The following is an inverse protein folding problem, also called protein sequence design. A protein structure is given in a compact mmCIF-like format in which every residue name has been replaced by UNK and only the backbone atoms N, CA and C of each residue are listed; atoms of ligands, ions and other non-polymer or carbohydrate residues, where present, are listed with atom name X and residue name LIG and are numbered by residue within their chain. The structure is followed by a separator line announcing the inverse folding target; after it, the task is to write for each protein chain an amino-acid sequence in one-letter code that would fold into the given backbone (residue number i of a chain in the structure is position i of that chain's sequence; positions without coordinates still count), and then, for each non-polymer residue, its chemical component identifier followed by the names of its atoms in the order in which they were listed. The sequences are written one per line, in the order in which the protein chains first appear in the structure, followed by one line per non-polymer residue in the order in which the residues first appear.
data_IF_972554514257
#
_entry.id   IF_972554514257
#
_cell.length_a   1.000
_cell.length_b   1.000
_cell.length_c   1.000
_cell.angle_alpha   90.00
_cell.angle_beta   90.00
_cell.angle_gamma   90.00
#
_symmetry.space_group_name_H-M   'P 1'
#
loop_
_entity.id
_entity.type
_entity.pdbx_description
1 polymer ?
#
# COMPACT_ATOMS: atom_id res chain seq x y z
N UNK A 1 30.02 25.02 32.26
CA UNK A 1 29.34 24.09 31.78
C UNK A 1 27.64 24.34 31.86
N UNK A 2 27.22 24.23 33.54
CA UNK A 2 26.15 23.98 33.69
C UNK A 2 24.92 25.16 32.93
N UNK A 3 25.10 26.45 32.82
CA UNK A 3 24.57 27.29 32.62
C UNK A 3 23.86 27.25 31.04
N UNK A 4 24.84 26.40 30.32
CA UNK A 4 24.80 26.03 28.55
C UNK A 4 23.78 25.15 28.41
N UNK A 5 24.03 23.88 29.71
CA UNK A 5 22.59 22.89 29.41
C UNK A 5 21.69 23.58 29.71
N UNK A 6 21.37 24.10 30.98
CA UNK A 6 19.93 24.92 31.16
C UNK A 6 19.38 25.65 30.15
N UNK A 7 20.31 26.80 29.18
CA UNK A 7 19.75 27.31 28.48
C UNK A 7 19.28 26.45 27.30
N UNK A 8 20.17 25.54 26.85
CA UNK A 8 20.11 24.54 25.75
C UNK A 8 18.35 23.93 25.91
N UNK A 9 18.12 23.29 27.45
CA UNK A 9 16.97 22.44 27.67
C UNK A 9 16.03 23.81 27.86
N UNK A 10 15.83 24.74 28.40
CA UNK A 10 14.96 25.90 28.09
C UNK A 10 14.93 25.90 26.82
N UNK A 11 15.76 26.34 25.47
CA UNK A 11 15.59 25.85 24.07
C UNK A 11 14.88 25.57 23.17
N UNK A 12 14.91 24.24 23.97
CA UNK A 12 14.20 22.76 23.13
C UNK A 12 12.91 22.63 23.83
N UNK A 13 12.84 22.81 25.13
CA UNK A 13 11.27 23.45 25.70
C UNK A 13 10.56 23.83 25.27
N UNK A 14 10.93 25.42 25.18
CA UNK A 14 10.34 26.10 23.76
C UNK A 14 9.95 26.26 22.48
N UNK A 15 11.37 25.38 22.33
CA UNK A 15 10.66 24.62 20.90
C UNK A 15 9.51 23.63 20.83
N UNK A 16 9.30 22.96 21.27
CA UNK A 16 8.51 21.74 21.81
C UNK A 16 7.10 22.48 22.01
N UNK A 17 6.71 23.51 22.69
CA UNK A 17 6.28 24.13 23.24
C UNK A 17 4.87 24.59 22.23
N UNK A 18 6.45 25.14 21.02
CA UNK A 18 5.49 26.36 19.69
C UNK A 18 5.20 24.90 18.61
N UNK A 19 5.83 23.71 18.70
CA UNK A 19 5.41 22.92 17.83
C UNK A 19 4.15 22.64 17.97
N UNK A 20 3.68 22.13 19.44
CA UNK A 20 2.62 21.60 19.78
C UNK A 20 1.86 22.59 19.53
N UNK A 21 1.68 24.13 20.29
CA UNK A 21 0.83 24.94 19.67
C UNK A 21 0.51 24.66 18.03
N UNK A 22 1.60 24.89 17.00
CA UNK A 22 1.08 24.14 15.62
C UNK A 22 0.53 23.13 15.29
N UNK A 23 0.65 22.47 16.18
CA UNK A 23 -0.15 20.95 15.94
C UNK A 23 -1.75 21.11 16.39
N UNK A 24 -1.97 21.72 17.33
CA UNK A 24 -3.06 21.98 17.93
C UNK A 24 -4.25 22.65 17.19
N UNK A 25 -3.14 23.75 15.88
CA UNK A 25 -3.74 25.07 15.32
C UNK A 25 -4.60 23.91 13.58
N UNK A 26 -3.46 23.05 13.65
CA UNK A 26 -4.09 22.52 12.65
C UNK A 26 -5.92 21.93 12.11
N UNK A 27 -6.40 22.70 11.05
CA UNK A 27 -7.69 22.25 10.80
C UNK A 27 -7.99 20.74 10.37
N UNK A 28 -8.88 20.05 11.08
CA UNK A 28 -9.18 19.27 9.88
C UNK A 28 -10.55 19.57 9.14
N UNK A 29 -10.83 20.57 8.69
CA UNK A 29 -12.44 20.69 8.55
C UNK A 29 -11.93 20.86 7.12
N UNK A 30 -12.80 20.11 5.89
CA UNK A 30 -12.75 20.10 4.90
C UNK A 30 -12.76 21.53 3.97
N UNK A 31 -11.66 21.24 2.72
CA UNK A 31 -11.49 22.57 2.17
C UNK A 31 -12.30 22.75 0.64
N UNK A 32 -13.51 23.59 0.93
CA UNK A 32 -14.02 24.38 -0.61
C UNK A 32 -13.56 24.18 -1.54
N UNK A 33 -13.38 23.53 -2.30
CA UNK A 33 -12.77 23.63 -3.59
C UNK A 33 -12.22 24.87 -4.86
N UNK A 34 -13.27 26.02 -4.29
CA UNK A 34 -13.35 27.27 -4.69
C UNK A 34 -11.80 27.59 -4.07
N UNK A 35 -11.64 27.42 -2.84
CA UNK A 35 -10.85 28.06 -1.64
C UNK A 35 -9.34 27.45 -1.90
N UNK A 36 -9.20 26.20 -2.23
CA UNK A 36 -8.32 25.22 -2.31
C UNK A 36 -6.76 25.81 -2.28
N UNK A 37 -7.10 26.67 -3.87
CA UNK A 37 -5.47 27.51 -4.46
C UNK A 37 -5.02 28.24 -3.36
N UNK A 38 -6.05 29.28 -2.84
CA UNK A 38 -5.64 30.06 -2.21
C UNK A 38 -5.17 29.45 -0.62
N UNK A 39 -5.95 28.56 -0.09
CA UNK A 39 -5.27 27.89 1.11
C UNK A 39 -4.45 27.07 1.34
N UNK A 40 -4.21 26.53 0.17
CA UNK A 40 -3.04 25.69 -0.16
C UNK A 40 -1.63 26.71 -0.20
N UNK A 41 -1.77 27.56 -1.07
CA UNK A 41 -0.84 28.86 -1.11
C UNK A 41 -0.49 30.01 0.19
N UNK A 42 -1.51 30.03 1.42
CA UNK A 42 -1.48 30.41 2.45
C UNK A 42 -0.83 29.42 3.15
N UNK A 43 -1.11 27.89 3.58
CA UNK A 43 -0.47 26.94 4.51
C UNK A 43 1.09 26.79 3.58
N UNK A 44 1.61 26.73 2.82
CA UNK A 44 2.57 27.22 2.21
C UNK A 44 3.79 28.29 2.63
N UNK A 45 2.79 28.61 2.63
CA UNK A 45 3.68 30.20 2.91
C UNK A 45 3.97 30.25 4.60
N UNK A 46 2.71 29.92 5.38
CA UNK A 46 3.01 29.94 6.94
C UNK A 46 3.56 28.23 7.49
N UNK A 47 4.07 27.23 6.28
CA UNK A 47 5.04 26.33 6.62
C UNK A 47 4.30 25.16 7.25
N UNK A 48 3.03 24.96 7.37
CA UNK A 48 1.84 24.86 8.01
C UNK A 48 1.86 22.79 7.84
N UNK A 49 1.85 22.91 6.33
CA UNK A 49 1.50 21.20 5.53
C UNK A 49 2.60 20.39 6.60
N UNK A 50 3.60 20.74 6.83
CA UNK A 50 4.64 19.67 7.59
C UNK A 50 3.91 19.60 9.03
N UNK A 51 3.03 20.36 9.92
CA UNK A 51 2.16 19.95 11.09
C UNK A 51 0.77 19.38 10.66
N UNK A 52 0.32 19.76 9.31
CA UNK A 52 -0.61 18.42 9.30
C UNK A 52 -0.31 17.24 8.76
N UNK A 53 0.53 17.11 8.40
CA UNK A 53 1.10 15.62 7.73
C UNK A 53 1.81 14.84 9.39
N UNK A 54 2.13 15.90 10.42
CA UNK A 54 2.87 15.22 11.52
C UNK A 54 1.53 14.96 12.44
N UNK A 55 0.63 15.67 12.49
CA UNK A 55 -0.63 15.70 13.36
C UNK A 55 -1.78 14.34 12.77
N UNK A 56 -1.50 14.25 11.58
CA UNK A 56 -1.91 12.57 10.84
C UNK A 56 -1.25 11.05 11.74
N UNK A 57 -0.05 11.33 11.41
CA UNK A 57 0.64 10.23 12.25
C UNK A 57 0.55 10.03 13.82
N UNK A 58 0.25 11.21 14.38
CA UNK A 58 0.11 11.36 15.90
C UNK A 58 -1.30 10.46 16.06
N UNK A 59 -2.60 11.38 15.22
CA UNK A 59 -3.79 10.16 15.09
C UNK A 59 -3.71 8.92 15.12
N UNK A 60 -2.88 8.51 14.21
CA UNK A 60 -2.86 7.19 13.51
C UNK A 60 -1.79 6.31 14.49
N UNK A 61 -0.97 6.78 15.43
CA UNK A 61 -0.30 5.87 16.16
C UNK A 61 -1.05 6.02 17.95
N UNK A 62 -1.90 6.64 17.76
CA UNK A 62 -2.84 6.87 18.84
C UNK A 62 -2.37 7.44 20.40
N UNK A 63 -1.08 8.25 20.03
CA UNK A 63 -0.54 9.28 20.80
C UNK A 63 -0.80 10.08 21.54
N UNK A 64 -1.00 10.14 22.93
CA UNK A 64 -2.13 11.21 23.64
C UNK A 64 -2.02 12.42 24.00
N UNK A 65 -0.83 12.91 23.25
CA UNK A 65 0.00 14.20 23.82
C UNK A 65 -0.55 15.02 23.20
N UNK A 66 -1.70 15.22 22.35
CA UNK A 66 -2.49 16.20 22.25
C UNK A 66 -4.13 16.05 22.79
N UNK A 67 -4.65 16.89 23.17
CA UNK A 67 -5.74 16.42 24.32
C UNK A 67 -7.51 16.68 23.06
N UNK A 68 -6.87 17.20 22.06
CA UNK A 68 -8.35 18.13 20.68
C UNK A 68 -7.93 16.96 19.69
N UNK A 69 -7.58 15.29 19.67
CA UNK A 69 -7.48 15.03 18.73
C UNK A 69 -7.95 13.59 18.98
N UNK A 70 -9.24 13.33 18.36
CA UNK A 70 -9.62 11.80 18.12
C UNK A 70 -9.03 10.64 18.03
N UNK A 71 -8.13 10.28 18.99
CA UNK A 71 -7.10 8.77 18.79
C UNK A 71 -8.11 7.67 18.38
N UNK A 72 -8.04 7.45 17.34
CA UNK A 72 -8.45 6.02 17.28
C UNK A 72 -7.42 5.02 17.93
N UNK A 73 -8.02 3.88 18.78
CA UNK A 73 -7.14 3.39 19.54
C UNK A 73 -6.15 2.64 19.22
N UNK A 74 -4.93 2.20 19.64
CA UNK A 74 -3.48 1.42 19.24
C UNK A 74 -4.27 0.24 18.16
N UNK A 75 -3.85 0.45 16.85
CA UNK A 75 -4.16 -0.95 15.85
C UNK A 75 -3.60 -1.99 16.47
N UNK A 76 -4.23 -3.22 16.29
CA UNK A 76 -3.21 -4.15 16.32
C UNK A 76 -3.10 -4.84 15.29
N UNK A 77 -1.49 -5.21 15.39
CA UNK A 77 -0.87 -6.04 14.49
C UNK A 77 -1.36 -7.05 14.05
N UNK A 78 -1.42 -7.81 12.88
CA UNK A 78 -2.19 -8.84 12.25
C UNK A 78 -1.35 -9.86 12.98
N UNK A 79 -2.14 -11.43 14.03
CA UNK A 79 -1.34 -12.49 14.61
C UNK A 79 -0.71 -13.34 13.79
N UNK A 80 -1.80 -13.60 12.32
CA UNK A 80 -0.48 -14.14 10.95
C UNK A 80 0.74 -13.31 10.75
N UNK A 81 0.37 -12.33 10.36
CA UNK A 81 1.91 -11.86 10.55
C UNK A 81 3.29 -11.28 10.89
N UNK A 82 3.16 -12.17 12.30
CA UNK A 82 4.11 -12.46 13.28
C UNK A 82 4.34 -13.70 13.42
N UNK A 83 3.29 -14.75 12.84
CA UNK A 83 4.02 -16.34 12.89
C UNK A 83 5.44 -16.51 12.47
N UNK A 84 6.03 -17.23 13.25
CA UNK A 84 6.97 -17.90 12.34
C UNK A 84 7.37 -18.10 11.11
N UNK A 85 6.34 -18.85 10.56
CA UNK A 85 6.35 -19.03 9.40
C UNK A 85 5.96 -17.99 7.85
N UNK A 86 5.25 -17.02 8.85
CA UNK A 86 5.12 -15.88 7.90
C UNK A 86 6.21 -14.90 7.94
N UNK A 87 7.08 -14.85 8.83
CA UNK A 87 7.99 -13.90 8.70
C UNK A 87 8.98 -13.69 7.82
N UNK A 88 9.28 -14.78 6.77
CA UNK A 88 9.77 -14.57 5.33
C UNK A 88 9.32 -13.94 4.55
N UNK A 89 7.73 -13.59 5.05
CA UNK A 89 6.64 -13.49 3.68
C UNK A 89 6.56 -11.79 3.68
N UNK A 90 7.56 -11.42 4.94
CA UNK A 90 6.89 -9.32 5.26
C UNK A 90 8.28 -9.10 4.51
N UNK A 91 8.86 -8.24 3.81
CA UNK A 91 10.00 -7.51 3.65
C UNK A 91 10.55 -6.89 4.95
N UNK A 92 9.75 -5.98 5.80
CA UNK A 92 10.12 -5.86 6.98
C UNK A 92 9.14 -5.91 8.28
N UNK A 93 9.70 -6.44 9.19
CA UNK A 93 9.11 -6.64 10.44
C UNK A 93 8.55 -5.31 10.90
N UNK A 94 8.80 -3.63 10.26
CA UNK A 94 8.22 -2.72 10.77
C UNK A 94 7.09 -1.85 10.21
N UNK A 95 6.16 -3.00 8.86
CA UNK A 95 5.30 -2.69 8.44
C UNK A 95 5.01 -4.34 8.10
N UNK A 96 3.30 -4.13 8.99
CA UNK A 96 2.64 -5.57 8.78
C UNK A 96 1.65 -4.80 8.81
N UNK A 97 0.17 -5.72 8.65
CA UNK A 97 -1.00 -5.16 8.30
C UNK A 97 -1.83 -5.69 9.45
N UNK A 98 -2.67 -4.86 9.59
CA UNK A 98 -3.07 -4.90 11.04
C UNK A 98 -4.72 -5.29 10.59
N UNK A 99 -4.80 -6.05 11.88
CA UNK A 99 -6.19 -7.68 12.35
C UNK A 99 -7.26 -7.16 11.68
N UNK A 100 -7.57 -5.61 11.92
CA UNK A 100 -8.85 -5.03 11.44
C UNK A 100 -9.43 -4.98 10.15
N UNK A 101 -8.39 -4.91 9.08
CA UNK A 101 -8.32 -4.90 7.34
C UNK A 101 -6.99 -5.74 6.51
N UNK A 102 -6.60 -6.40 7.28
CA UNK A 102 -5.99 -7.79 6.69
C UNK A 102 -6.16 -8.30 5.42
N UNK A 103 -5.74 -8.56 4.51
CA UNK A 103 -6.01 -9.36 3.46
C UNK A 103 -5.98 -10.60 3.41
N UNK A 104 -7.02 -11.94 3.55
CA UNK A 104 -6.70 -13.28 3.61
C UNK A 104 -6.67 -13.68 2.63
N UNK A 105 -5.87 -14.81 2.50
CA UNK A 105 -5.86 -15.59 1.40
C UNK A 105 -7.08 -16.71 1.78
N UNK A 106 -7.25 -17.51 0.73
CA UNK A 106 -7.41 -19.15 0.91
C UNK A 106 -6.65 -19.97 0.91
N UNK A 107 -6.81 -21.41 0.73
CA UNK A 107 -6.21 -22.56 1.08
C UNK A 107 -5.41 -22.60 -0.55
N UNK A 108 -3.83 -22.21 -0.53
CA UNK A 108 -3.07 -22.63 -1.41
C UNK A 108 -3.46 -23.23 -2.54
N UNK A 109 -3.94 -22.81 -3.62
CA UNK A 109 -4.58 -23.43 -5.20
C UNK A 109 -4.12 -25.03 -5.37
N UNK A 110 -2.87 -25.15 -5.04
CA UNK A 110 -1.99 -26.49 -5.22
C UNK A 110 -2.03 -27.53 -3.90
N UNK A 111 -2.79 -27.11 -3.04
CA UNK A 111 -2.83 -27.68 -1.71
C UNK A 111 -4.50 -28.72 -1.65
N UNK A 112 -4.34 -29.96 -2.02
CA UNK A 112 -5.26 -30.49 -1.57
C UNK A 112 -6.26 -30.01 -0.44
N UNK A 113 -7.42 -30.16 -0.34
CA UNK A 113 -8.60 -30.19 0.64
C UNK A 113 -8.13 -30.23 2.02
N UNK A 114 -8.04 -29.53 2.89
CA UNK A 114 -7.86 -29.88 4.21
C UNK A 114 -8.98 -31.11 4.29
N UNK A 115 -8.15 -31.97 5.59
CA UNK A 115 -9.23 -32.94 6.16
C UNK A 115 -9.96 -32.27 6.90
N UNK A 116 -11.75 -31.90 6.96
CA UNK A 116 -12.10 -31.30 7.82
C UNK A 116 -12.38 -32.15 9.29
N UNK A 117 -11.02 -32.65 9.65
CA UNK A 117 -10.78 -33.46 11.17
C UNK A 117 -9.52 -32.97 11.67
N UNK A 118 -8.44 -32.37 11.21
CA UNK A 118 -7.49 -32.12 11.45
C UNK A 118 -6.98 -30.65 11.58
N UNK A 119 -7.45 -29.89 12.19
CA UNK A 119 -6.79 -28.49 12.20
C UNK A 119 -5.18 -28.01 12.75
N UNK A 120 -4.50 -29.11 13.18
CA UNK A 120 -3.08 -28.77 13.27
C UNK A 120 -2.36 -29.31 11.89
N UNK A 121 -3.44 -29.45 10.60
CA UNK A 121 -2.51 -29.95 9.68
C UNK A 121 -2.27 -28.56 8.90
N UNK A 122 -2.93 -27.71 8.21
CA UNK A 122 -2.80 -26.66 8.25
C UNK A 122 -1.34 -25.82 8.49
N UNK A 123 -0.98 -26.21 9.70
CA UNK A 123 0.31 -25.52 10.12
C UNK A 123 1.91 -26.21 10.49
N UNK A 124 1.51 -28.17 10.04
CA UNK A 124 2.24 -28.90 10.25
C UNK A 124 3.27 -28.74 9.06
N UNK A 125 3.26 -28.10 7.96
CA UNK A 125 3.90 -28.04 6.85
C UNK A 125 4.68 -26.84 6.80
N UNK A 126 4.45 -25.86 7.72
CA UNK A 126 5.24 -24.36 7.97
C UNK A 126 4.62 -23.40 6.74
N UNK A 127 3.58 -23.60 5.72
CA UNK A 127 2.82 -23.03 4.65
C UNK A 127 1.64 -22.61 5.34
N UNK A 128 1.67 -21.31 5.58
CA UNK A 128 0.00 -20.69 5.98
C UNK A 128 -0.31 -19.99 4.82
N UNK A 129 -1.46 -19.55 4.32
CA UNK A 129 -1.97 -18.83 3.42
C UNK A 129 -1.64 -17.41 4.05
N UNK A 130 -1.13 -16.48 3.81
CA UNK A 130 -0.53 -15.25 4.48
C UNK A 130 -0.45 -14.34 3.44
N UNK A 131 -0.77 -13.00 2.70
CA UNK A 131 0.21 -11.69 2.01
C UNK A 131 -0.08 -10.81 3.45
N UNK A 132 0.87 -9.90 2.73
CA UNK A 132 1.20 -8.69 3.57
C UNK A 132 0.58 -7.48 2.67
N UNK A 133 -0.93 -7.78 2.94
CA UNK A 133 -1.78 -6.69 2.38
C UNK A 133 -2.92 -6.11 3.16
N UNK A 134 -3.11 -4.91 2.65
CA UNK A 134 -4.62 -4.28 3.73
C UNK A 134 -5.63 -3.88 3.21
N UNK A 135 -6.81 -4.19 3.20
CA UNK A 135 -7.89 -3.42 2.61
C UNK A 135 -7.62 -1.41 3.01
N UNK A 136 -8.17 -1.53 1.98
CA UNK A 136 -8.31 0.43 2.06
C UNK A 136 -9.43 0.61 1.18
N UNK A 137 -9.97 1.29 2.58
CA UNK A 137 -11.69 2.16 1.64
C UNK A 137 -11.34 3.22 0.67
N UNK A 138 -12.11 3.23 -0.67
CA UNK A 138 -12.42 4.77 -0.99
C UNK A 138 -13.04 5.89 -0.83
N UNK A 139 -13.48 7.02 -0.92
CA UNK A 139 -13.85 8.15 -0.59
C UNK A 139 -16.25 7.73 -0.55
N UNK A 140 -16.14 6.46 -1.28
CA UNK A 140 -17.47 6.13 -0.81
C UNK A 140 -17.76 4.38 -1.18
N UNK A 141 -16.62 4.13 -0.91
CA UNK A 141 -16.56 2.46 -1.82
C UNK A 141 -15.94 1.84 -0.54
N UNK A 142 -16.21 0.94 0.14
CA UNK A 142 -15.69 0.62 1.34
C UNK A 142 -14.93 -0.67 0.57
N UNK A 143 -13.16 -1.28 1.00
CA UNK A 143 -12.82 -1.93 0.50
C UNK A 143 -12.18 -1.67 -1.16
N UNK A 144 -12.44 -0.54 -1.60
CA UNK A 144 -12.27 -0.10 -2.52
C UNK A 144 -10.36 -0.67 -3.51
N UNK A 145 -9.44 -0.65 -2.28
CA UNK A 145 -8.43 -0.73 -2.79
C UNK A 145 -7.75 -1.97 -1.86
N UNK A 146 -6.81 -2.56 -2.45
CA UNK A 146 -6.18 -3.42 -1.34
C UNK A 146 -4.72 -2.97 -1.35
N UNK A 147 -3.65 -2.35 -0.87
CA UNK A 147 -2.18 -2.11 -0.37
C UNK A 147 -1.44 -2.66 0.44
N UNK A 148 -0.55 -3.30 -0.91
CA UNK A 148 0.21 -4.68 -0.48
C UNK A 148 1.53 -3.98 -0.40
N UNK A 149 2.56 -4.74 0.10
CA UNK A 149 3.87 -5.07 -0.18
C UNK A 149 4.53 -5.40 -1.47
N UNK A 150 5.03 -4.99 -2.07
CA UNK A 150 6.05 -5.30 -3.24
C UNK A 150 6.05 -6.93 -3.34
N UNK A 151 5.86 -7.56 -4.08
CA UNK A 151 5.81 -8.83 -4.13
C UNK A 151 7.40 -9.29 -3.59
N UNK A 152 7.62 -10.06 -3.04
CA UNK A 152 9.17 -11.06 -2.44
C UNK A 152 9.31 -12.23 -3.52
N UNK A 153 10.75 -12.81 -4.15
CA UNK A 153 10.39 -14.08 -4.70
C UNK A 153 9.86 -15.19 -4.27
N UNK A 154 9.68 -15.59 -2.81
CA UNK A 154 9.20 -16.05 -2.08
C UNK A 154 7.42 -15.87 -2.39
N UNK A 155 6.92 -15.13 -2.28
CA UNK A 155 5.75 -14.14 -2.25
C UNK A 155 4.60 -14.35 -3.98
N UNK A 156 5.77 -14.05 -4.45
CA UNK A 156 4.75 -14.02 -6.03
C UNK A 156 3.50 -14.49 -6.37
N UNK A 157 3.72 -15.90 -6.13
CA UNK A 157 2.73 -16.72 -6.23
C UNK A 157 1.78 -16.66 -5.16
N UNK A 158 1.59 -16.15 -4.06
CA UNK A 158 0.66 -15.46 -2.72
C UNK A 158 0.25 -14.35 -3.65
N UNK A 159 0.93 -13.39 -4.20
CA UNK A 159 0.57 -12.57 -5.07
C UNK A 159 -0.55 -12.25 -6.04
N UNK A 160 -0.43 -13.02 -6.78
CA UNK A 160 -1.19 -13.82 -7.84
C UNK A 160 -2.08 -14.29 -7.51
N UNK A 161 -2.01 -15.34 -6.75
CA UNK A 161 -2.78 -16.15 -5.57
C UNK A 161 -4.52 -14.58 -5.09
N UNK A 162 -3.59 -14.22 -4.45
CA UNK A 162 -4.45 -12.88 -4.22
C UNK A 162 -5.79 -11.69 -5.19
N UNK A 163 -4.72 -11.57 -6.56
CA UNK A 163 -4.97 -10.96 -7.31
C UNK A 163 -6.23 -11.54 -8.24
N UNK A 164 -5.86 -13.60 -8.22
CA UNK A 164 -6.54 -14.20 -8.60
C UNK A 164 -8.32 -14.56 -7.71
N UNK A 165 -7.87 -14.78 -6.42
CA UNK A 165 -8.98 -14.32 -5.55
C UNK A 165 -10.31 -13.40 -5.44
N UNK A 166 -9.58 -12.41 -5.49
CA UNK A 166 -10.30 -10.93 -5.04
C UNK A 166 -10.90 -10.54 -6.61
N UNK A 167 -10.67 -11.16 -7.54
CA UNK A 167 -11.04 -10.56 -8.77
C UNK A 167 -10.16 -9.73 -9.53
N UNK A 168 -9.34 -9.16 -8.64
CA UNK A 168 -8.45 -7.96 -9.16
C UNK A 168 -9.02 -7.68 -10.85
N UNK A 169 -8.97 -6.27 -11.24
CA UNK A 169 -8.93 -5.93 -12.64
C UNK A 169 -7.43 -4.77 -12.95
N UNK A 170 -7.39 -4.13 -12.10
CA UNK A 170 -6.13 -2.86 -11.71
C UNK A 170 -4.92 -3.28 -11.13
N UNK A 171 -4.18 -3.12 -11.41
CA UNK A 171 -2.98 -3.68 -10.68
C UNK A 171 -2.04 -1.94 -10.57
N UNK A 172 -1.92 -1.27 -9.49
CA UNK A 172 -1.01 0.20 -9.92
C UNK A 172 0.27 0.02 -8.94
N UNK A 173 1.46 0.30 -9.76
CA UNK A 173 2.88 -0.35 -9.14
C UNK A 173 4.03 1.03 -9.17
N UNK A 174 3.87 1.42 -8.17
CA UNK A 174 4.73 2.77 -7.86
C UNK A 174 5.78 2.79 -7.32
N UNK A 175 6.77 1.95 -7.75
CA UNK A 175 8.12 1.67 -7.76
C UNK A 175 8.76 1.36 -9.09
N UNK A 176 9.84 1.10 -9.16
CA UNK A 176 10.89 0.34 -9.87
C UNK A 176 11.32 -0.83 -8.88
N UNK A 177 11.65 -2.07 -9.99
CA UNK A 177 12.44 -2.99 -9.56
C UNK A 177 13.87 -3.12 -8.61
N UNK A 178 14.30 -2.05 -9.36
CA UNK A 178 15.48 -1.39 -8.55
C UNK A 178 15.80 0.03 -8.44
N UNK A 179 16.25 0.17 -7.43
CA UNK A 179 16.54 1.91 -7.00
C UNK A 179 18.33 2.52 -6.58
N UNK A 180 18.96 3.02 -6.73
CA UNK A 180 20.22 3.65 -6.33
C UNK A 180 21.27 1.86 -6.24
N UNK A 181 21.12 0.47 -7.07
CA UNK A 181 21.46 -0.65 -7.00
C UNK A 181 20.82 -1.56 -5.61
N UNK A 182 19.81 -1.34 -4.90
CA UNK A 182 19.06 -1.59 -4.39
C UNK A 182 17.57 -2.14 -4.84
N UNK A 183 17.50 -3.74 -4.55
CA UNK A 183 16.11 -4.17 -4.75
C UNK A 183 15.17 -3.75 -3.97
N UNK A 184 14.06 -3.35 -4.61
CA UNK A 184 12.88 -2.75 -3.94
C UNK A 184 11.39 -3.21 -4.31
N UNK A 185 11.11 -4.35 -5.06
CA UNK A 185 10.48 -5.05 -5.31
C UNK A 185 11.13 -6.04 -6.86
N UNK A 186 10.54 -7.79 -6.36
CA UNK A 186 10.89 -8.49 -7.71
C UNK A 186 9.82 -8.35 -8.20
N UNK A 187 10.38 -8.57 -9.68
CA UNK A 187 9.47 -8.87 -10.99
C UNK A 187 8.94 -10.20 -11.12
N UNK A 188 7.79 -9.68 -10.40
CA UNK A 188 6.79 -11.10 -10.38
C UNK A 188 5.97 -11.52 -11.50
N UNK A 189 6.60 -10.86 -12.50
CA UNK A 189 5.64 -11.29 -14.10
C UNK A 189 7.14 -11.60 -15.28
N UNK A 190 7.00 -12.57 -16.22
CA UNK A 190 7.47 -13.07 -17.29
C UNK A 190 7.22 -11.85 -18.24
N UNK A 191 8.27 -12.17 -19.25
CA UNK A 191 7.95 -10.69 -20.28
C UNK A 191 6.68 -11.97 -21.64
N UNK A 192 6.86 -13.11 -21.42
CA UNK A 192 5.63 -13.85 -22.48
C UNK A 192 4.53 -14.33 -21.49
N UNK A 193 5.35 -15.96 -20.79
CA UNK A 193 4.62 -16.28 -19.73
C UNK A 193 5.12 -16.70 -18.67
N UNK A 194 4.01 -16.98 -17.07
CA UNK A 194 5.26 -17.55 -16.41
C UNK A 194 3.77 -18.32 -15.44
N UNK A 195 4.29 -19.42 -14.50
CA UNK A 195 3.33 -20.25 -13.78
C UNK A 195 3.64 -19.85 -12.35
N UNK A 196 2.40 -19.53 -11.73
CA UNK A 196 2.66 -19.51 -10.44
C UNK A 196 1.63 -19.92 -9.78
N UNK A 197 1.93 -21.28 -9.34
CA UNK A 197 1.48 -21.95 -8.30
C UNK A 197 0.31 -22.73 -9.62
N UNK A 198 -0.92 -22.97 -9.58
CA UNK A 198 -1.99 -23.64 -10.73
C UNK A 198 -2.46 -22.04 -11.27
N UNK A 199 -1.46 -21.04 -11.10
CA UNK A 199 -2.22 -19.80 -11.88
C UNK A 199 -1.21 -19.58 -13.51
N UNK A 200 -1.90 -19.61 -14.68
CA UNK A 200 -0.56 -18.94 -15.16
C UNK A 200 -0.76 -17.68 -15.72
N UNK A 201 -0.24 -16.96 -15.98
CA UNK A 201 -0.23 -15.20 -16.13
C UNK A 201 0.56 -15.34 -17.40
N UNK A 202 -0.20 -14.65 -18.28
CA UNK A 202 0.73 -14.00 -19.67
C UNK A 202 0.63 -12.21 -20.17
N UNK A 203 1.89 -11.84 -20.48
CA UNK A 203 1.81 -10.87 -20.77
C UNK A 203 1.04 -10.94 -22.12
N UNK A 204 0.20 -10.32 -22.21
CA UNK A 204 -0.31 -10.25 -24.24
C UNK A 204 0.17 -8.49 -24.76
N UNK A 205 0.35 -7.45 -23.47
CA UNK A 205 0.35 -6.13 -24.27
C UNK A 205 1.21 -4.98 -23.42
N UNK A 206 2.44 -4.93 -23.98
CA UNK A 206 3.14 -3.51 -23.22
C UNK A 206 3.50 -2.45 -23.69
N UNK A 207 3.06 -1.44 -23.37
CA UNK A 207 2.78 0.20 -23.39
C UNK A 207 3.52 0.68 -22.78
N UNK A 208 5.01 1.24 -23.06
CA UNK A 208 5.83 1.95 -22.46
C UNK A 208 6.34 3.64 -22.68
N UNK A 209 6.64 4.51 -21.75
CA UNK A 209 7.01 5.98 -22.14
C UNK A 209 8.08 6.26 -21.08
N UNK A 210 8.31 7.35 -21.06
CA UNK A 210 9.34 7.63 -20.20
C UNK A 210 9.42 7.71 -18.45
N UNK A 211 7.76 8.01 -18.29
CA UNK A 211 7.15 8.03 -17.16
C UNK A 211 6.70 6.79 -16.41
N UNK A 212 6.41 6.30 -16.98
CA UNK A 212 5.24 5.16 -16.69
C UNK A 212 5.21 3.77 -17.76
N UNK A 213 4.59 2.44 -17.52
CA UNK A 213 4.61 1.38 -18.21
C UNK A 213 3.17 1.36 -17.96
N UNK A 214 2.11 0.53 -18.80
CA UNK A 214 1.21 -0.28 -18.83
C UNK A 214 1.30 -1.82 -19.45
N UNK A 215 1.13 -2.52 -18.69
CA UNK A 215 1.20 -3.94 -18.74
C UNK A 215 -0.61 -4.69 -18.83
N UNK A 216 -0.83 -5.37 -19.70
CA UNK A 216 -1.97 -6.27 -20.54
C UNK A 216 -1.55 -7.52 -20.00
N UNK A 217 -2.42 -8.34 -18.69
CA UNK A 217 -1.97 -9.86 -18.37
C UNK A 217 -2.98 -10.90 -18.07
N UNK A 218 -2.97 -11.57 -19.30
CA UNK A 218 -4.37 -12.61 -19.11
C UNK A 218 -3.26 -13.71 -17.94
N UNK A 219 -4.73 -13.96 -17.11
CA UNK A 219 -4.79 -15.10 -16.21
C UNK A 219 -5.80 -16.11 -16.48
N UNK A 220 -5.11 -17.22 -16.06
CA UNK A 220 -6.05 -18.50 -16.34
C UNK A 220 -5.40 -19.29 -15.09
N UNK A 221 -7.02 -20.13 -14.56
CA UNK A 221 -6.28 -21.72 -13.95
C UNK A 221 -6.87 -22.38 -14.54
N UNK A 222 -6.12 -23.77 -14.57
CA UNK A 222 -6.25 -25.19 -15.26
C UNK A 222 -6.67 -24.94 -16.77
N UNK A 223 -7.37 -25.41 -17.19
CA UNK A 223 -7.71 -25.63 -19.13
C UNK A 223 -8.81 -25.37 -19.33
N UNK A 224 -9.95 -24.68 -18.32
CA UNK A 224 -11.00 -23.87 -19.06
C UNK A 224 -10.66 -22.79 -19.07
N UNK A 225 -10.90 -22.71 -20.48
CA UNK A 225 -10.37 -20.87 -21.13
C UNK A 225 -11.54 -19.37 -20.96
N UNK A 226 -12.53 -19.93 -20.37
CA UNK A 226 -14.18 -19.66 -20.28
C UNK A 226 -13.83 -19.09 -18.77
N UNK A 227 -12.74 -18.91 -17.91
CA UNK A 227 -12.31 -18.50 -16.77
C UNK A 227 -11.12 -17.55 -17.01
N UNK A 228 -10.83 -16.94 -18.17
CA UNK A 228 -10.10 -16.01 -17.93
C UNK A 228 -10.14 -14.70 -17.63
N UNK A 229 -8.96 -14.07 -17.15
CA UNK A 229 -9.04 -12.81 -16.30
C UNK A 229 -8.05 -11.41 -17.01
N UNK A 230 -8.75 -10.68 -17.60
CA UNK A 230 -7.56 -9.54 -17.77
C UNK A 230 -7.44 -8.70 -16.90
N UNK A 231 -5.80 -8.34 -16.58
CA UNK A 231 -5.94 -7.62 -15.59
C UNK A 231 -4.82 -6.53 -16.47
N UNK A 232 -4.97 -5.03 -15.66
CA UNK A 232 -4.58 -3.80 -16.36
C UNK A 232 -2.96 -3.72 -15.12
N UNK A 233 -2.00 -3.42 -15.54
CA UNK A 233 -1.30 -2.69 -14.48
C UNK A 233 -0.57 -1.69 -15.13
N UNK A 234 -0.11 -0.98 -14.20
CA UNK A 234 0.06 0.75 -14.47
C UNK A 234 1.37 0.77 -13.19
N UNK A 235 2.79 0.99 -14.31
CA UNK A 235 3.90 0.77 -13.47
C UNK A 235 4.28 2.37 -13.94
N UNK A 236 4.68 3.37 -12.66
CA UNK A 236 5.36 4.50 -12.82
C UNK A 236 6.77 4.14 -12.49
N UNK A 237 7.41 4.83 -13.53
CA UNK A 237 9.14 4.90 -13.58
C UNK A 237 9.62 5.60 -12.66
N UNK A 238 9.47 6.67 -12.82
CA UNK A 238 10.18 7.91 -12.40
C UNK A 238 9.50 8.34 -10.74
N UNK A 239 9.35 7.45 -9.71
CA UNK A 239 8.57 7.73 -8.44
C UNK A 239 9.79 6.70 -7.74
N UNK A 240 11.10 7.86 -7.45
CA UNK A 240 11.92 7.34 -6.52
C UNK A 240 11.93 7.02 -4.81
N UNK A 241 12.12 6.85 -3.83
CA UNK A 241 11.80 7.14 -2.74
C UNK A 241 12.29 8.49 -2.29
N UNK A 242 13.15 9.40 -2.83
CA UNK A 242 13.19 10.36 -2.92
C UNK A 242 12.79 11.66 -3.44
N UNK A 243 11.76 11.38 -4.50
CA UNK A 243 11.39 12.24 -5.21
C UNK A 243 9.80 12.09 -5.42
N UNK A 244 8.96 12.86 -5.77
CA UNK A 244 7.35 13.10 -6.15
C UNK A 244 7.51 12.60 -7.54
N UNK A 245 6.88 12.08 -8.10
CA UNK A 245 6.54 11.65 -9.93
C UNK A 245 6.02 13.48 -9.87
N UNK A 246 6.14 13.72 -11.12
CA UNK A 246 5.53 14.82 -11.53
C UNK A 246 3.84 15.37 -11.70
N UNK A 247 3.34 15.65 -11.35
CA UNK A 247 1.82 16.03 -10.95
C UNK A 247 0.65 15.61 -12.02
N UNK A 248 1.02 16.32 -13.20
CA UNK A 248 0.48 15.60 -14.61
C UNK A 248 0.58 14.29 -14.90
N UNK A 249 1.60 13.20 -14.44
CA UNK A 249 1.92 11.78 -15.10
C UNK A 249 0.64 11.25 -13.83
N UNK A 250 0.52 11.97 -12.76
CA UNK A 250 -0.25 11.24 -11.26
C UNK A 250 -1.60 11.36 -11.89
N UNK A 251 -2.18 12.52 -12.27
CA UNK A 251 -3.01 12.88 -13.00
C UNK A 251 -3.85 11.53 -14.00
N UNK A 252 -2.53 12.04 -15.23
CA UNK A 252 -2.74 11.00 -16.27
C UNK A 252 -3.33 9.77 -15.80
N UNK A 253 -2.20 8.89 -15.02
CA UNK A 253 -2.78 7.31 -14.57
C UNK A 253 -3.62 7.31 -14.07
N UNK A 254 -3.97 8.13 -12.98
CA UNK A 254 -5.95 7.91 -12.11
C UNK A 254 -6.63 8.49 -13.26
N UNK A 255 -6.75 9.37 -14.35
CA UNK A 255 -7.43 9.49 -15.22
C UNK A 255 -7.71 8.07 -16.08
N UNK A 256 -6.54 7.43 -16.52
CA UNK A 256 -6.31 5.86 -17.39
C UNK A 256 -7.16 4.62 -16.26
N UNK A 257 -6.76 4.66 -14.97
CA UNK A 257 -6.99 3.75 -14.20
C UNK A 257 -8.25 4.32 -13.77
N UNK A 258 -8.75 5.44 -13.47
CA UNK A 258 -10.72 5.37 -13.62
C UNK A 258 -11.22 4.72 -14.98
N UNK A 259 -10.95 5.01 -16.34
CA UNK A 259 -11.43 4.89 -17.47
C UNK A 259 -11.13 3.25 -17.35
N UNK A 260 -10.46 2.50 -16.94
CA UNK A 260 -10.19 0.87 -17.54
C UNK A 260 -11.23 0.31 -16.58
N UNK A 261 -11.60 0.82 -15.12
CA UNK A 261 -12.09 0.91 -13.81
C UNK A 261 -14.24 0.91 -14.01
N UNK A 262 -14.00 1.62 -14.74
CA UNK A 262 -15.25 1.98 -15.53
C UNK A 262 -16.59 0.96 -15.67
N UNK A 263 -17.28 1.19 -14.12
CA UNK A 263 -18.48 -0.05 -14.52
C UNK A 263 -17.78 -1.55 -14.26
N UNK A 264 -16.44 -1.09 -13.76
CA UNK A 264 -16.11 -2.86 -12.92
C UNK A 264 -16.26 -2.49 -11.44
N UNK A 265 -16.74 -3.09 -10.39
CA UNK A 265 -16.81 -3.78 -9.35
C UNK A 265 -15.71 -4.90 -9.21
N UNK A 266 -14.78 -3.94 -8.83
CA UNK A 266 -13.57 -4.94 -8.65
C UNK A 266 -12.24 -3.89 -7.32
N UNK A 267 -11.82 -4.29 -6.33
CA UNK A 267 -10.95 -3.74 -6.04
C UNK A 267 -9.33 -3.78 -7.24
N UNK A 268 -8.85 -2.04 -6.69
CA UNK A 268 -7.35 -2.04 -7.25
C UNK A 268 -6.46 -2.35 -6.02
N UNK A 269 -5.38 -3.13 -7.03
CA UNK A 269 -4.29 -3.28 -5.98
C UNK A 269 -2.73 -1.89 -6.18
N UNK A 270 -2.57 -1.64 -4.77
CA UNK A 270 -1.92 -0.77 -5.04
C UNK A 270 -0.77 -1.38 -4.14
N UNK A 271 0.32 -1.03 -4.93
CA UNK A 271 1.74 -1.32 -4.06
C UNK A 271 3.52 -0.87 -4.56
N UNK A 272 4.02 -1.21 -3.41
CA UNK A 272 4.96 -0.34 -3.97
C UNK A 272 6.34 -1.39 -3.41
N UNK A 273 7.30 -0.51 -2.73
CA UNK A 273 8.25 -1.23 -1.40
C UNK A 273 7.51 -2.07 -0.48
N UNK A 274 7.35 -1.41 0.34
CA UNK A 274 7.07 -1.94 1.71
C UNK A 274 5.54 -1.83 2.07
N UNK A 275 4.72 -1.05 1.08
CA UNK A 275 3.14 -0.83 1.29
C UNK A 275 3.29 0.60 2.51
N UNK A 276 4.02 1.04 2.69
CA UNK A 276 4.00 2.57 4.15
C UNK A 276 3.76 3.31 3.15
N UNK A 277 4.03 3.63 1.95
CA UNK A 277 3.67 4.91 0.92
C UNK A 277 2.78 4.81 0.24
N UNK A 278 2.25 4.00 0.45
CA UNK A 278 1.02 3.50 -0.58
C UNK A 278 -0.60 4.92 -0.11
N UNK A 279 -0.64 4.92 1.35
CA UNK A 279 -2.26 5.98 1.52
C UNK A 279 -1.75 7.43 0.98
N UNK A 280 -0.20 7.51 0.25
CA UNK A 280 -0.50 8.97 -1.06
C UNK A 280 -1.05 8.84 -2.20
N UNK A 281 -1.55 7.32 -2.76
CA UNK A 281 -2.04 7.09 -3.58
C UNK A 281 -3.35 6.69 -3.88
N UNK A 282 -3.85 6.33 -2.52
CA UNK A 282 -5.17 5.97 -2.51
C UNK A 282 -6.05 7.39 -2.08
N UNK A 283 -5.26 8.16 -1.76
CA UNK A 283 -5.99 9.44 -1.39
C UNK A 283 -6.15 10.37 -2.73
N UNK A 284 -5.77 10.38 -3.98
CA UNK A 284 -5.22 10.69 -5.32
C UNK A 284 -6.72 10.65 -5.26
#
# INVERSE_FOLDING_TARGET
MFVWRLCSLIHKRKLLVEEERRLNRVSQDPIAIEQFVNEFRRRCKAKELQYEFKAIELISVGDKQSTKIRSEGKHKIALAAKRACNRAKNLTERVLPYERNIVHLDQYLDQPAADPGNDAAACSHGNEPYINASWIDGYKHPKKFIAAQGPLSATKADFWQMVWQYQVQCIVMTTNLFEHARQQCDKYWHNVHARFNSLDVWLDELYSTAEYEMRLFRLQMGEDSSQARIIRQFQFKNWSHFDTPLPTTVVEIRRKVNDWMRGKDAPIVVHCRCGHFLPQLVFI
#
